data_IF_086222374435
#
_entry.id   IF_086222374435
#
_cell.length_a   1.000
_cell.length_b   1.000
_cell.length_c   1.000
_cell.angle_alpha   90.00
_cell.angle_beta   90.00
_cell.angle_gamma   90.00
#
_symmetry.space_group_name_H-M   'P 1'
#
loop_
_entity.id
_entity.type
_entity.pdbx_description
1 polymer ?
#
# COMPACT_ATOMS: atom_id res chain seq x y z
N UNK A 1 42.00 16.57 -1.34
CA UNK A 1 40.95 16.35 -2.29
C UNK A 1 39.85 15.36 -1.48
N UNK A 2 38.53 15.92 -1.34
CA UNK A 2 37.65 15.56 -0.54
C UNK A 2 37.67 13.94 -0.68
N UNK A 3 37.56 12.95 -0.24
CA UNK A 3 37.01 11.78 -0.13
C UNK A 3 35.66 11.71 0.01
N UNK A 4 34.53 11.22 -1.27
CA UNK A 4 33.00 11.60 -1.41
C UNK A 4 32.62 10.61 -0.22
N UNK A 5 32.00 10.92 0.85
CA UNK A 5 31.54 10.27 1.82
C UNK A 5 30.09 9.25 0.89
N UNK A 6 30.46 8.41 0.62
CA UNK A 6 29.56 7.45 0.30
C UNK A 6 28.11 7.80 0.50
N UNK A 7 27.09 8.50 -0.39
CA UNK A 7 25.65 8.99 -0.02
C UNK A 7 25.05 7.80 0.63
N UNK A 8 24.54 7.52 2.21
CA UNK A 8 24.13 6.32 2.50
C UNK A 8 23.11 5.91 1.52
N UNK A 9 23.12 5.63 0.81
CA UNK A 9 21.46 5.52 -0.20
C UNK A 9 20.37 4.87 1.00
N UNK A 10 19.12 5.05 0.72
CA UNK A 10 18.14 5.04 1.54
C UNK A 10 17.24 4.24 1.16
N UNK A 11 16.88 3.08 1.68
CA UNK A 11 15.50 1.93 1.33
C UNK A 11 14.57 2.86 0.54
N UNK A 12 14.03 2.39 -0.66
CA UNK A 12 13.22 2.89 -1.12
C UNK A 12 11.54 2.30 0.05
N UNK A 13 10.19 3.18 -0.02
CA UNK A 13 9.14 2.70 0.90
C UNK A 13 8.52 1.61 -0.03
N UNK A 14 8.49 1.44 -1.41
CA UNK A 14 8.01 0.73 -2.34
C UNK A 14 8.21 0.77 -3.76
N UNK A 15 7.98 -0.13 -4.72
CA UNK A 15 8.26 0.00 -6.28
C UNK A 15 6.94 -0.12 -6.94
N UNK A 16 6.14 0.37 -7.72
CA UNK A 16 5.06 0.02 -8.07
C UNK A 16 4.43 1.07 -9.06
N UNK A 17 3.46 1.64 -9.17
CA UNK A 17 2.51 2.31 -10.32
C UNK A 17 0.98 2.13 -8.90
N UNK A 18 0.70 3.80 -9.23
CA UNK A 18 -0.09 4.52 -8.63
C UNK A 18 -0.89 5.24 -9.13
N UNK A 19 -2.11 4.78 -9.12
CA UNK A 19 -3.43 5.48 -9.80
C UNK A 19 -4.11 5.82 -8.98
N UNK A 20 -5.24 6.83 -9.26
CA UNK A 20 -6.53 7.11 -8.81
C UNK A 20 -7.83 7.03 -9.79
N UNK A 21 -8.59 6.48 -9.30
CA UNK A 21 -10.13 6.37 -9.53
C UNK A 21 -11.42 7.03 -8.90
N UNK A 22 -12.19 7.69 -9.72
CA UNK A 22 -13.50 7.98 -9.43
C UNK A 22 -14.31 7.56 -8.36
N UNK A 23 -14.92 8.71 -7.40
CA UNK A 23 -15.24 8.03 -5.98
C UNK A 23 -16.71 6.77 -5.78
N UNK A 24 -16.93 6.98 -7.16
CA UNK A 24 -17.79 5.65 -7.69
C UNK A 24 -17.52 4.35 -7.40
N UNK A 25 -15.92 4.23 -7.74
CA UNK A 25 -15.54 2.68 -7.91
C UNK A 25 -14.33 2.72 -6.20
N UNK A 26 -15.63 1.91 -5.56
CA UNK A 26 -15.41 1.56 -4.08
C UNK A 26 -15.34 0.38 -3.54
N UNK A 27 -15.38 -0.37 -4.48
CA UNK A 27 -15.51 -1.80 -4.12
C UNK A 27 -14.26 -2.58 -4.29
N UNK A 28 -13.60 -3.47 -3.82
CA UNK A 28 -12.53 -4.32 -4.40
C UNK A 28 -12.94 -5.57 -3.96
N UNK A 29 -12.57 -6.25 -4.66
CA UNK A 29 -11.91 -7.85 -4.68
C UNK A 29 -10.77 -8.23 -4.88
N UNK A 30 -9.67 -9.33 -4.08
CA UNK A 30 -8.61 -9.60 -5.13
C UNK A 30 -8.30 -11.34 -4.09
N UNK A 31 -7.44 -11.89 -5.48
CA UNK A 31 -6.80 -13.21 -4.86
C UNK A 31 -5.44 -12.71 -3.96
N UNK A 32 -5.50 -12.92 -2.94
CA UNK A 32 -4.08 -12.99 -2.09
C UNK A 32 -3.95 -12.94 -0.37
N UNK A 33 -3.50 -12.67 0.33
CA UNK A 33 -3.04 -12.77 1.64
C UNK A 33 -4.34 -12.19 2.43
N UNK A 34 -4.99 -12.00 3.09
CA UNK A 34 -6.40 -11.67 3.64
C UNK A 34 -7.12 -12.46 5.14
N UNK A 35 -7.98 -11.80 5.09
CA UNK A 35 -9.17 -10.97 4.77
C UNK A 35 -8.31 -9.72 5.07
N UNK A 36 -8.04 -9.64 6.33
CA UNK A 36 -7.21 -8.12 6.82
C UNK A 36 -5.62 -7.63 5.88
N UNK A 37 -5.76 -6.68 6.09
CA UNK A 37 -3.99 -5.98 5.80
C UNK A 37 -2.99 -6.36 6.24
N UNK A 38 -2.24 -6.56 5.34
CA UNK A 38 -0.87 -7.66 6.25
C UNK A 38 0.34 -6.56 4.51
N UNK A 39 1.56 -7.41 5.18
CA UNK A 39 2.84 -6.66 4.51
C UNK A 39 3.77 -7.34 4.92
N UNK A 40 4.80 -7.62 3.92
CA UNK A 40 5.88 -8.85 3.87
C UNK A 40 6.40 -9.04 4.98
N UNK A 41 6.53 -8.37 6.29
CA UNK A 41 7.01 -8.67 7.70
C UNK A 41 5.79 -9.26 8.74
N UNK A 42 4.13 -8.98 8.14
CA UNK A 42 3.90 -9.08 8.83
C UNK A 42 2.53 -9.73 7.93
N UNK A 43 2.48 -11.03 7.33
CA UNK A 43 1.65 -11.90 6.71
C UNK A 43 1.57 -13.06 7.47
N UNK A 44 2.33 -13.63 8.30
CA UNK A 44 1.91 -15.02 8.41
C UNK A 44 0.69 -15.81 9.24
N UNK A 45 -0.22 -14.89 9.72
CA UNK A 45 -1.52 -14.45 10.14
C UNK A 45 -2.40 -14.80 8.93
N UNK A 46 -2.26 -14.25 7.26
CA UNK A 46 -3.21 -14.28 6.63
C UNK A 46 -3.30 -15.22 5.44
N UNK A 47 -4.04 -15.71 5.13
CA UNK A 47 -4.48 -17.53 4.30
C UNK A 47 -4.67 -16.81 2.96
N UNK A 48 -3.70 -17.44 2.20
CA UNK A 48 -4.36 -17.07 0.82
C UNK A 48 -5.64 -17.56 0.21
N UNK A 49 -6.49 -16.79 -0.46
CA UNK A 49 -8.01 -16.62 -0.51
C UNK A 49 -8.62 -15.93 -1.38
N UNK A 50 -9.73 -15.94 -1.90
CA UNK A 50 -10.56 -14.88 -2.26
C UNK A 50 -11.34 -14.24 -1.59
N UNK A 51 -11.38 -12.66 -1.51
CA UNK A 51 -11.42 -11.49 -0.62
C UNK A 51 -12.07 -10.45 -1.26
N UNK A 52 -12.32 -9.46 -0.52
CA UNK A 52 -13.41 -8.28 -0.78
C UNK A 52 -14.32 -7.65 0.14
N UNK A 53 -14.84 -6.37 -0.41
CA UNK A 53 -15.19 -5.42 0.45
C UNK A 53 -14.82 -4.00 -0.16
N UNK A 54 -15.56 -2.79 0.52
CA UNK A 54 -16.01 -1.60 0.05
C UNK A 54 -14.20 -1.19 0.65
N UNK A 55 -13.75 0.01 -0.33
CA UNK A 55 -12.51 0.55 0.01
C UNK A 55 -12.48 1.25 1.29
N UNK A 56 -13.72 1.93 1.90
CA UNK A 56 -13.78 2.62 3.07
C UNK A 56 -13.41 1.63 3.92
N UNK A 57 -13.97 0.30 4.20
CA UNK A 57 -13.37 -0.63 4.85
C UNK A 57 -11.88 -1.13 5.37
N UNK A 58 -10.95 -0.81 4.45
CA UNK A 58 -9.41 -1.44 4.08
C UNK A 58 -8.93 -0.25 4.82
N UNK A 59 -9.31 0.88 5.41
CA UNK A 59 -8.10 1.22 6.28
C UNK A 59 -8.53 1.15 7.80
N UNK A 60 -7.44 0.86 8.34
CA UNK A 60 -7.18 0.05 9.50
C UNK A 60 -7.13 1.70 10.86
N UNK A 61 -7.85 2.19 11.45
CA UNK A 61 -7.89 3.32 12.08
C UNK A 61 -6.93 3.67 13.36
N UNK A 62 -5.67 3.29 12.66
CA UNK A 62 -3.98 3.28 13.95
C UNK A 62 -4.60 4.90 14.80
N UNK A 63 -3.95 5.00 15.67
CA UNK A 63 -3.51 5.83 16.41
C UNK A 63 -3.57 7.11 15.83
N UNK A 64 -2.28 7.25 15.35
CA UNK A 64 -1.82 8.33 14.15
C UNK A 64 -1.98 7.80 12.74
N UNK A 65 -2.57 8.34 11.91
CA UNK A 65 -2.40 8.07 10.32
C UNK A 65 -0.88 7.07 9.74
N UNK A 66 -1.49 6.47 9.40
CA UNK A 66 0.19 5.74 8.99
C UNK A 66 -0.10 4.95 7.72
N UNK A 67 0.69 4.45 7.37
CA UNK A 67 0.09 3.46 6.10
C UNK A 67 -0.85 2.16 7.05
N UNK A 68 -1.64 2.14 5.44
CA UNK A 68 -2.85 0.63 5.80
C UNK A 68 -3.15 0.03 4.25
N UNK A 69 -3.76 -0.72 4.38
CA UNK A 69 -5.08 -1.56 3.87
C UNK A 69 -3.70 -2.41 2.96
N UNK A 70 -2.66 -2.64 3.05
CA UNK A 70 -2.37 -2.98 2.24
C UNK A 70 -2.24 -4.71 1.93
N UNK A 71 -2.28 -5.52 0.90
CA UNK A 71 -2.53 -6.72 0.81
C UNK A 71 -1.30 -7.72 0.24
N UNK A 72 -0.45 -8.70 0.86
CA UNK A 72 0.50 -9.25 0.21
C UNK A 72 0.07 -10.48 -0.47
N UNK A 73 0.65 -10.66 -1.28
CA UNK A 73 0.78 -12.79 -2.45
C UNK A 73 -0.43 -12.17 -3.80
N UNK A 74 -0.94 -10.93 -3.79
CA UNK A 74 -1.65 -10.86 -4.53
C UNK A 74 -1.17 -11.34 -6.57
N UNK A 75 -2.75 -11.98 -6.71
CA UNK A 75 -2.49 -12.31 -8.08
C UNK A 75 -3.12 -11.66 -8.92
N UNK A 76 -4.48 -11.09 -8.65
CA UNK A 76 -5.44 -10.25 -9.12
C UNK A 76 -6.07 -9.06 -8.58
N UNK A 77 -5.83 -8.20 -8.53
CA UNK A 77 -7.03 -6.90 -7.98
C UNK A 77 -7.80 -6.52 -8.82
N UNK A 78 -9.04 -6.00 -8.23
CA UNK A 78 -9.81 -5.39 -8.42
C UNK A 78 -10.85 -4.34 -8.08
N UNK A 79 -10.89 -3.06 -9.14
CA UNK A 79 -11.56 -2.33 -8.07
C UNK A 79 -12.70 -1.74 -8.95
N UNK A 80 -14.12 -1.76 -8.47
CA UNK A 80 -14.90 -1.62 -9.05
C UNK A 80 -16.27 -0.72 -8.61
N UNK A 81 -17.38 -0.44 -9.18
CA UNK A 81 -18.44 0.33 -8.87
C UNK A 81 -19.68 -0.63 -8.57
N UNK A 82 -20.61 0.03 -8.47
CA UNK A 82 -21.74 -0.75 -7.89
C UNK A 82 -22.51 -1.32 -8.89
N UNK A 83 -22.16 -1.32 -10.17
CA UNK A 83 -22.15 -1.73 -11.41
C UNK A 83 -21.60 -3.10 -11.74
N UNK A 84 -20.75 -3.29 -11.05
CA UNK A 84 -19.44 -4.49 -11.01
C UNK A 84 -18.34 -3.66 -12.38
N UNK A 85 -18.69 -2.69 -12.75
CA UNK A 85 -17.55 -2.32 -13.84
C UNK A 85 -16.39 -1.40 -13.26
N UNK A 86 -14.85 -1.83 -13.97
CA UNK A 86 -13.77 -1.50 -13.46
C UNK A 86 -12.91 -1.72 -13.96
N UNK A 87 -11.15 -2.09 -13.32
CA UNK A 87 -10.26 -2.71 -13.57
C UNK A 87 -9.87 -3.13 -12.82
N UNK A 88 -9.01 -4.51 -13.69
CA UNK A 88 -8.74 -5.75 -12.67
C UNK A 88 -6.87 -5.26 -13.18
N UNK A 89 -6.20 -5.45 -12.38
CA UNK A 89 -4.83 -5.84 -12.04
C UNK A 89 -4.14 -7.47 -11.64
N UNK A 90 -3.46 -7.84 -12.65
CA UNK A 90 -3.18 -9.23 -12.60
C UNK A 90 -1.30 -9.35 -12.90
N UNK A 91 -1.20 -10.01 -12.18
CA UNK A 91 0.30 -10.05 -12.72
C UNK A 91 0.50 -11.67 -12.62
N UNK A 92 1.53 -12.86 -13.57
CA UNK A 92 2.24 -14.12 -13.43
C UNK A 92 2.86 -13.91 -12.16
N UNK A 93 3.46 -12.91 -11.41
CA UNK A 93 4.35 -13.18 -10.32
C UNK A 93 3.47 -12.46 -9.07
N UNK A 94 3.55 -12.84 -7.68
CA UNK A 94 2.85 -12.03 -6.70
C UNK A 94 3.39 -10.80 -6.93
N UNK A 95 2.14 -10.06 -6.40
CA UNK A 95 2.36 -8.46 -6.11
C UNK A 95 2.01 -8.10 -4.86
N UNK A 96 1.96 -6.96 -4.74
CA UNK A 96 1.32 -6.46 -3.73
C UNK A 96 -0.12 -5.01 -4.11
N UNK A 97 -1.04 -5.32 -3.55
CA UNK A 97 -1.75 -4.08 -3.79
C UNK A 97 -2.61 -3.38 -2.73
N UNK A 98 -3.19 -1.81 -2.93
CA UNK A 98 -4.20 -1.79 -2.05
C UNK A 98 -4.88 -0.55 -2.49
N UNK A 99 -6.29 -0.32 -2.05
CA UNK A 99 -7.33 0.73 -2.32
C UNK A 99 -7.68 1.41 -1.46
N UNK A 100 -7.38 2.70 -1.22
CA UNK A 100 -8.07 3.84 0.12
C UNK A 100 -8.21 4.99 -0.15
N UNK A 101 -9.59 5.36 0.48
CA UNK A 101 -10.29 6.60 0.25
C UNK A 101 -9.42 7.49 0.87
N UNK A 102 -7.77 7.77 0.87
CA UNK A 102 -6.97 8.65 1.93
C UNK A 102 -5.47 8.51 0.89
N UNK A 103 -5.41 9.48 0.47
CA UNK A 103 -3.94 9.66 0.01
C UNK A 103 -2.66 9.26 0.64
N UNK A 104 -1.66 9.04 -0.13
CA UNK A 104 -0.22 8.68 0.87
C UNK A 104 -0.08 9.46 1.95
N UNK A 105 0.26 10.99 1.13
CA UNK A 105 0.23 12.47 2.02
C UNK A 105 -0.84 12.75 2.89
N UNK A 106 -1.93 11.95 3.09
CA UNK A 106 -2.62 12.08 4.59
C UNK A 106 -2.34 11.48 5.53
N UNK A 107 -1.63 10.31 5.32
CA UNK A 107 -1.55 9.45 5.81
C UNK A 107 -0.05 9.82 6.79
N UNK A 108 0.59 9.91 5.66
CA UNK A 108 2.38 10.19 5.99
C UNK A 108 2.79 11.55 4.98
N UNK A 109 3.08 12.54 6.33
CA UNK A 109 3.35 13.84 6.07
C UNK A 109 4.60 14.01 5.35
N UNK A 110 5.72 12.96 5.61
CA UNK A 110 7.09 13.00 4.99
C UNK A 110 7.80 13.01 6.02
N UNK A 111 9.65 13.37 5.47
CA UNK A 111 10.35 13.65 6.61
C UNK A 111 10.13 14.71 7.33
N UNK A 112 9.62 15.59 7.24
CA UNK A 112 9.63 17.48 7.53
C UNK A 112 8.62 16.72 8.79
N UNK A 113 9.11 16.18 9.74
CA UNK A 113 8.32 16.49 10.86
C UNK A 113 7.81 17.63 11.54
N UNK A 114 8.84 18.59 11.01
CA UNK A 114 8.29 20.17 11.71
C UNK A 114 7.31 20.76 11.69
N UNK A 115 6.59 20.10 10.70
CA UNK A 115 5.67 20.83 9.99
C UNK A 115 4.15 19.29 10.02
N UNK A 116 4.81 18.77 11.37
CA UNK A 116 3.35 17.82 11.83
C UNK A 116 1.96 18.26 12.23
N UNK A 117 0.93 18.60 11.49
CA UNK A 117 0.15 18.58 12.41
C UNK A 117 -0.45 17.49 13.23
N UNK A 118 -0.56 17.27 14.44
CA UNK A 118 -0.66 15.92 15.14
C UNK A 118 -1.91 15.69 14.69
N UNK A 119 -2.36 14.78 13.93
CA UNK A 119 -3.66 13.99 13.50
C UNK A 119 -3.82 13.01 14.32
N UNK A 120 -5.09 12.82 14.49
CA UNK A 120 -5.66 11.54 15.27
C UNK A 120 -6.51 10.74 14.05
N UNK A 121 -6.34 9.21 13.92
CA UNK A 121 -6.93 9.01 12.72
C UNK A 121 -8.64 8.93 12.31
N UNK A 122 -9.27 9.74 13.69
CA UNK A 122 -10.48 10.47 13.48
C UNK A 122 -10.69 12.03 12.96
N UNK A 123 -9.56 12.48 12.85
CA UNK A 123 -9.42 13.47 12.00
C UNK A 123 -9.11 13.48 9.98
N UNK A 124 -8.99 12.58 9.72
CA UNK A 124 -9.04 12.60 8.36
C UNK A 124 -10.46 12.55 7.74
N UNK A 125 -10.66 13.39 6.65
CA UNK A 125 -11.45 13.53 5.76
C UNK A 125 -10.60 12.48 4.54
N UNK A 126 -11.96 11.85 4.25
CA UNK A 126 -12.05 11.05 3.02
C UNK A 126 -11.98 11.46 2.03
N UNK A 127 -11.24 11.35 0.71
CA UNK A 127 -11.34 11.97 -0.34
C UNK A 127 -12.33 11.48 -1.76
N UNK A 128 -12.97 12.50 -2.33
CA UNK A 128 -13.53 11.90 -3.33
C UNK A 128 -12.86 11.14 -4.39
N UNK A 129 -12.10 10.24 -4.08
CA UNK A 129 -11.58 9.58 -5.47
C UNK A 129 -11.48 7.95 -4.11
N UNK A 130 -10.37 7.03 -5.06
CA UNK A 130 -10.06 5.68 -4.99
C UNK A 130 -8.57 5.88 -5.18
N UNK A 131 -7.90 6.15 -4.14
CA UNK A 131 -6.32 5.89 -4.34
C UNK A 131 -6.17 4.10 -4.44
N UNK A 132 -5.05 3.95 -5.83
CA UNK A 132 -4.88 2.21 -5.86
C UNK A 132 -3.23 2.34 -5.90
N UNK A 133 -2.68 1.36 -5.51
CA UNK A 133 -1.67 0.74 -5.43
C UNK A 133 -1.35 -0.39 -6.21
N UNK A 134 -0.72 -0.71 -6.69
CA UNK A 134 -0.17 -1.75 -7.75
C UNK A 134 1.21 -1.84 -7.66
N UNK A 135 1.62 -2.65 -6.79
CA UNK A 135 3.57 -2.62 -6.26
C UNK A 135 3.98 -4.06 -6.52
N UNK A 136 5.00 -4.45 -7.31
CA UNK A 136 6.50 -5.29 -6.75
C UNK A 136 6.40 -5.61 -5.51
N UNK A 137 6.72 -4.54 -4.51
CA UNK A 137 6.87 -4.61 -3.08
C UNK A 137 6.92 -3.48 -2.43
N UNK A 138 6.93 -3.55 -1.27
CA UNK A 138 6.52 -2.28 -0.62
C UNK A 138 7.53 -3.14 0.87
N UNK A 139 7.77 -1.93 1.39
CA UNK A 139 8.87 -2.24 2.98
C UNK A 139 7.98 -2.85 3.55
N UNK A 140 8.56 -3.72 4.72
CA UNK A 140 7.79 -3.99 6.10
C UNK A 140 7.93 -2.47 6.88
N UNK A 141 6.99 -2.91 7.63
CA UNK A 141 6.43 -1.67 8.38
C UNK A 141 7.36 -2.01 9.79
N UNK A 142 8.02 -2.89 10.10
CA UNK A 142 9.02 -2.77 11.22
C UNK A 142 7.60 -2.88 12.68
N UNK A 143 7.23 -1.93 12.78
CA UNK A 143 6.41 -2.20 14.43
C UNK A 143 7.07 -2.82 15.69
N UNK A 144 8.55 -3.06 15.63
CA UNK A 144 8.88 -3.78 16.63
C UNK A 144 9.02 -3.11 18.57
N UNK A 145 8.72 -1.74 17.87
CA UNK A 145 9.16 -0.75 18.88
C UNK A 145 8.32 0.51 18.47
N UNK A 146 8.40 1.26 19.58
CA UNK A 146 7.57 3.04 18.66
C UNK A 146 8.81 3.86 18.81
N UNK A 147 10.09 3.43 18.78
CA UNK A 147 11.31 4.56 18.32
C UNK A 147 10.97 4.53 17.13
N UNK A 148 11.15 4.34 16.11
CA UNK A 148 11.35 3.93 14.80
C UNK A 148 12.16 2.94 14.16
N UNK A 149 12.15 2.08 15.20
CA UNK A 149 13.21 0.82 14.51
C UNK A 149 13.24 0.67 12.89
N UNK A 150 13.84 0.28 12.25
CA UNK A 150 13.14 -0.36 11.02
C UNK A 150 13.19 -1.75 10.89
N UNK A 151 12.54 -2.08 9.73
CA UNK A 151 12.27 -3.49 9.41
C UNK A 151 13.64 -4.29 9.51
N UNK A 152 13.64 -5.47 9.53
CA UNK A 152 14.82 -6.63 9.69
C UNK A 152 15.16 -6.11 7.97
N UNK A 153 16.09 -6.79 8.01
CA UNK A 153 17.03 -6.41 6.23
C UNK A 153 16.59 -7.18 5.00
N UNK A 154 15.79 -8.01 5.37
CA UNK A 154 15.24 -9.44 4.23
C UNK A 154 13.73 -8.32 4.03
N UNK A 155 13.07 -7.86 5.21
CA UNK A 155 11.68 -6.28 4.24
C UNK A 155 12.22 -5.50 3.98
N UNK A 156 13.34 -4.75 3.44
CA UNK A 156 13.37 -3.65 3.37
C UNK A 156 13.57 -3.87 1.74
N UNK A 157 13.63 -2.79 0.99
CA UNK A 157 13.34 -2.50 -0.73
C UNK A 157 14.87 -1.69 -0.58
N UNK A 158 15.49 -2.28 -1.14
CA UNK A 158 16.39 -2.07 -1.66
C UNK A 158 16.85 -1.17 -2.77
N UNK A 159 17.17 0.06 -2.69
CA UNK A 159 17.57 1.42 -4.26
C UNK A 159 18.35 0.28 -5.17
N UNK A 160 17.54 -0.24 -6.04
CA UNK A 160 18.56 -0.90 -7.43
C UNK A 160 17.44 -0.76 -8.47
N UNK A 161 17.73 -1.57 -9.80
CA UNK A 161 17.17 -1.93 -10.35
C UNK A 161 15.91 -2.94 -10.46
N UNK A 162 14.77 -2.70 -10.93
CA UNK A 162 13.72 -3.19 -10.61
C UNK A 162 13.04 -3.49 -11.93
N UNK A 163 12.47 -4.69 -12.37
CA UNK A 163 11.31 -5.44 -12.99
C UNK A 163 10.45 -5.60 -12.58
N UNK A 164 8.83 -4.57 -13.29
CA UNK A 164 7.79 -5.24 -12.70
C UNK A 164 6.89 -5.44 -13.60
N UNK A 165 6.23 -6.35 -14.18
CA UNK A 165 5.34 -6.43 -15.48
C UNK A 165 4.08 -6.95 -14.53
N UNK A 166 3.08 -6.09 -14.93
CA UNK A 166 1.51 -6.88 -14.75
C UNK A 166 0.68 -6.08 -15.55
N UNK A 167 -0.31 -7.01 -15.99
CA UNK A 167 -1.67 -6.05 -17.08
C UNK A 167 -2.35 -5.41 -16.24
N UNK A 168 -3.11 -4.43 -16.94
CA UNK A 168 -4.62 -3.78 -16.55
C UNK A 168 -5.84 -4.10 -17.68
N UNK A 169 -6.76 -5.01 -17.18
CA UNK A 169 -8.14 -4.95 -18.25
C UNK A 169 -9.25 -4.25 -17.23
N UNK A 170 -9.85 -3.66 -18.42
CA UNK A 170 -11.40 -3.51 -18.10
C UNK A 170 -12.31 -4.44 -18.20
N UNK A 171 -13.38 -3.73 -16.16
CA UNK A 171 -14.24 -5.36 -16.54
C UNK A 171 -15.74 -4.08 -16.90
N UNK A 172 -16.05 -4.97 -17.53
CA UNK A 172 -17.66 -4.48 -18.07
C UNK A 172 -18.68 -5.41 -17.47
#
# INVERSE_FOLDING_TARGET
MATDKEAKIMPMFRYGMQLQMPKEFDAISYYGRGPVENYIDRNSSEFLGVYGGKVQDEYYPYVRPQESGNHTDVRWFRVMNAQGEGLEFYSNAPMEASALKFLTEDLDDGLTKDKKIDRHSGDLIERPQTQVHIQKRQMGLGCVNSWGAWPRREYMVDYKDYDFTFAIRPIK
#
